data_IF_640210266931
#
_entry.id   IF_640210266931
#
_cell.length_a   1.000
_cell.length_b   1.000
_cell.length_c   1.000
_cell.angle_alpha   90.00
_cell.angle_beta   90.00
_cell.angle_gamma   90.00
#
_symmetry.space_group_name_H-M   'P 1'
#
loop_
_entity.id
_entity.type
_entity.pdbx_description
1 polymer ?
#
# COMPACT_ATOMS: atom_id res chain seq x y z
N UNK A 1 -13.09 2.27 -12.45
CA UNK A 1 -12.16 2.68 -11.42
C UNK A 1 -12.69 3.63 -10.51
N UNK A 2 -12.69 4.03 -8.98
CA UNK A 2 -12.46 5.27 -8.38
C UNK A 2 -11.11 5.70 -8.06
N UNK A 3 -10.91 7.15 -8.17
CA UNK A 3 -9.58 7.62 -8.21
C UNK A 3 -9.46 8.11 -6.44
N UNK A 4 -10.18 8.40 -5.75
CA UNK A 4 -10.08 8.79 -4.66
C UNK A 4 -10.87 8.58 -3.76
N UNK A 5 -10.62 7.42 -2.93
CA UNK A 5 -11.26 7.19 -1.76
C UNK A 5 -10.76 6.35 -0.62
N UNK A 6 -11.40 5.84 0.54
CA UNK A 6 -10.73 5.50 1.22
C UNK A 6 -11.11 4.38 2.02
N UNK A 7 -10.17 3.16 2.67
CA UNK A 7 -10.12 2.07 3.20
C UNK A 7 -10.25 2.42 4.52
N UNK A 8 -10.74 2.35 5.18
CA UNK A 8 -10.85 2.63 6.74
C UNK A 8 -10.21 4.01 7.21
N UNK A 9 -9.19 4.54 7.80
CA UNK A 9 -8.49 5.80 7.95
C UNK A 9 -7.65 6.37 7.02
N UNK A 10 -7.46 5.48 5.88
CA UNK A 10 -6.07 5.41 4.92
C UNK A 10 -7.28 6.14 3.55
N UNK A 11 -6.69 7.22 3.06
CA UNK A 11 -6.68 7.51 1.82
C UNK A 11 -6.03 7.00 0.46
N UNK A 12 -6.70 6.78 -0.15
CA UNK A 12 -5.95 6.15 -1.13
C UNK A 12 -6.88 7.41 -2.84
N UNK A 13 -5.43 7.83 -3.17
CA UNK A 13 -5.49 8.40 -4.85
C UNK A 13 -5.02 7.33 -5.66
N UNK A 14 -5.80 7.18 -6.65
CA UNK A 14 -5.13 6.11 -8.21
C UNK A 14 -4.29 7.70 -8.93
N UNK A 15 -3.03 7.68 -9.12
CA UNK A 15 -3.12 8.63 -10.39
C UNK A 15 -2.38 8.32 -11.43
N UNK A 16 -2.04 6.98 -11.97
CA UNK A 16 -1.95 6.40 -12.87
C UNK A 16 -2.32 5.20 -12.66
N UNK A 17 -3.79 4.64 -13.58
CA UNK A 17 -3.75 2.94 -13.72
C UNK A 17 -3.11 1.90 -14.67
N UNK A 18 -2.95 0.81 -14.40
CA UNK A 18 -2.44 -0.34 -15.21
C UNK A 18 -3.50 0.25 -16.83
N UNK A 19 -4.10 0.39 -16.85
CA UNK A 19 -5.06 0.47 -18.11
C UNK A 19 -4.57 1.59 -18.46
N UNK A 20 -4.08 2.58 -17.97
CA UNK A 20 -3.44 4.08 -18.56
C UNK A 20 -1.57 3.45 -18.96
N UNK A 21 -1.11 2.86 -18.43
CA UNK A 21 0.41 2.31 -18.25
C UNK A 21 0.33 1.09 -19.42
N UNK A 22 -0.52 0.39 -19.95
CA UNK A 22 -0.26 -0.62 -20.59
C UNK A 22 -0.08 -1.76 -19.87
N UNK A 23 -0.34 -1.71 -18.51
CA UNK A 23 0.15 -2.82 -17.59
C UNK A 23 1.68 -2.87 -17.25
N UNK A 24 2.20 -1.54 -17.05
CA UNK A 24 3.69 -1.44 -17.47
C UNK A 24 3.98 -1.04 -15.59
N UNK A 25 3.27 -0.14 -15.09
CA UNK A 25 2.78 0.49 -14.07
C UNK A 25 1.49 0.52 -13.46
N UNK A 26 1.70 1.58 -12.13
CA UNK A 26 0.60 1.49 -11.39
C UNK A 26 0.93 2.79 -10.61
N UNK A 27 0.45 3.98 -10.26
CA UNK A 27 1.07 4.89 -9.24
C UNK A 27 -0.08 5.60 -8.57
N UNK A 28 -0.19 5.25 -7.57
CA UNK A 28 -0.85 5.45 -6.42
C UNK A 28 -0.42 6.88 -5.10
N UNK A 29 -0.88 6.77 -4.31
CA UNK A 29 -0.32 8.12 -3.14
C UNK A 29 -1.93 8.00 -1.81
N UNK A 30 -1.20 7.53 -1.41
CA UNK A 30 -1.25 7.17 0.26
C UNK A 30 -1.40 8.24 1.30
N UNK A 31 -2.51 8.59 1.35
CA UNK A 31 -2.23 9.29 3.00
C UNK A 31 -3.09 8.93 4.31
N UNK A 32 -2.05 8.63 5.36
CA UNK A 32 -2.11 7.99 6.91
C UNK A 32 -2.07 9.05 7.57
N UNK A 33 -3.11 8.46 8.46
CA UNK A 33 -3.23 8.93 10.20
C UNK A 33 -1.94 8.74 10.41
N UNK A 34 -1.34 9.62 11.77
CA UNK A 34 -0.45 9.33 12.63
C UNK A 34 -0.57 7.46 13.37
N UNK A 35 0.35 7.05 13.42
CA UNK A 35 0.68 5.42 13.90
C UNK A 35 -0.25 4.89 13.33
N UNK A 36 -0.49 5.01 11.70
CA UNK A 36 -0.71 3.91 11.07
C UNK A 36 -0.15 3.11 10.75
N UNK A 37 -0.25 1.65 11.17
CA UNK A 37 1.10 1.10 10.17
C UNK A 37 -0.18 -0.19 9.87
N UNK A 38 0.92 -0.41 8.36
CA UNK A 38 0.24 -1.84 7.77
C UNK A 38 0.61 -2.73 8.16
N UNK A 39 -0.15 -3.84 8.35
CA UNK A 39 0.30 -5.72 8.26
C UNK A 39 1.49 -6.24 7.76
N UNK A 40 2.54 -6.46 8.34
CA UNK A 40 3.98 -7.40 7.97
C UNK A 40 3.27 -8.18 6.36
N UNK A 41 3.39 -7.63 5.39
CA UNK A 41 3.01 -8.39 3.89
C UNK A 41 4.16 -8.43 3.26
N UNK A 42 3.88 -9.46 1.89
CA UNK A 42 4.86 -9.23 0.87
C UNK A 42 3.96 -9.53 -0.79
N UNK A 43 4.42 -8.78 -1.82
CA UNK A 43 3.90 -8.71 -3.01
C UNK A 43 4.63 -9.78 -3.68
N UNK A 44 3.59 -10.73 -4.30
CA UNK A 44 3.96 -12.35 -5.37
C UNK A 44 4.32 -11.19 -6.94
N UNK A 45 3.68 -10.76 -7.01
CA UNK A 45 3.92 -9.67 -8.44
C UNK A 45 4.60 -8.74 -8.97
N UNK A 46 4.09 -7.82 -7.47
CA UNK A 46 4.59 -6.82 -8.21
C UNK A 46 5.98 -5.98 -6.90
N UNK A 47 6.65 -5.28 -7.78
CA UNK A 47 7.73 -4.52 -6.94
C UNK A 47 7.00 -3.63 -6.45
N UNK A 48 7.24 -3.06 -5.06
CA UNK A 48 6.69 -1.20 -4.69
C UNK A 48 8.22 -0.42 -4.68
N UNK A 49 8.05 1.00 -5.23
CA UNK A 49 8.25 1.64 -4.45
C UNK A 49 7.50 2.96 -3.80
N UNK A 50 7.88 2.94 -2.18
CA UNK A 50 7.68 4.33 -1.87
C UNK A 50 8.43 5.13 -1.46
N UNK A 51 8.04 6.36 -2.14
CA UNK A 51 8.32 8.32 -1.91
C UNK A 51 7.79 8.58 -0.85
N UNK A 52 8.70 9.63 0.18
CA UNK A 52 7.91 9.93 0.35
C UNK A 52 7.49 11.33 0.62
N UNK A 53 6.12 11.90 0.25
CA UNK A 53 5.88 13.25 -0.01
C UNK A 53 5.82 14.05 0.94
N UNK A 54 5.64 14.09 2.19
CA UNK A 54 5.15 14.39 3.91
C UNK A 54 5.58 13.39 4.59
N UNK A 55 5.92 13.68 6.13
CA UNK A 55 6.19 12.70 6.76
C UNK A 55 7.38 12.04 7.17
N UNK A 56 7.49 11.32 8.11
CA UNK A 56 9.18 10.30 8.39
C UNK A 56 7.90 9.00 8.52
N UNK A 57 8.66 8.03 7.87
CA UNK A 57 8.24 6.47 8.30
C UNK A 57 9.26 5.47 8.86
N UNK A 58 9.03 4.31 9.47
CA UNK A 58 9.47 3.22 9.80
C UNK A 58 8.93 2.44 8.79
N UNK A 59 10.22 1.76 8.41
CA UNK A 59 10.21 0.73 7.15
C UNK A 59 10.47 -0.56 7.54
N UNK A 60 10.28 -1.66 8.00
CA UNK A 60 10.76 -3.15 8.65
C UNK A 60 11.00 -3.78 6.94
N UNK A 61 11.55 -4.58 6.48
CA UNK A 61 12.03 -4.91 5.30
C UNK A 61 12.73 -6.53 5.29
N UNK A 62 12.34 -7.12 5.03
CA UNK A 62 13.37 -8.53 5.36
C UNK A 62 13.72 -8.67 7.13
N UNK A 63 15.01 -8.59 7.62
CA UNK A 63 15.57 -8.03 8.50
C UNK A 63 16.13 -6.66 8.95
N UNK A 64 15.84 -5.66 7.95
CA UNK A 64 16.27 -4.31 8.26
C UNK A 64 14.95 -3.79 8.52
N UNK A 65 15.45 -2.57 9.68
CA UNK A 65 14.78 -1.22 10.10
C UNK A 65 15.76 -0.15 9.33
N UNK A 66 14.72 0.45 8.92
CA UNK A 66 15.03 2.01 8.28
C UNK A 66 14.33 3.12 8.97
N UNK A 67 14.25 4.40 9.25
CA UNK A 67 13.49 5.74 9.13
C UNK A 67 13.85 5.98 7.76
N UNK A 68 12.49 6.63 7.41
CA UNK A 68 12.53 7.36 5.94
C UNK A 68 11.62 8.47 5.59
N UNK A 69 12.29 9.40 5.54
CA UNK A 69 11.71 11.25 5.81
C UNK A 69 11.37 11.15 4.52
N UNK A 70 10.64 12.45 4.38
CA UNK A 70 10.23 13.72 3.06
C UNK A 70 11.15 13.45 2.04
N UNK A 71 11.06 13.36 0.55
CA UNK A 71 12.30 13.28 0.14
C UNK A 71 13.29 11.89 -0.40
N UNK A 72 12.80 11.33 0.17
CA UNK A 72 13.48 9.56 0.39
C UNK A 72 12.72 8.31 -0.18
N UNK A 73 13.50 7.70 -0.57
CA UNK A 73 12.90 6.84 -1.73
C UNK A 73 13.24 5.21 -1.30
N UNK A 74 12.15 3.96 -0.87
CA UNK A 74 12.47 3.01 -0.63
C UNK A 74 11.64 1.56 -1.50
N UNK A 75 12.36 0.75 -2.11
CA UNK A 75 12.15 -0.20 -2.45
C UNK A 75 12.07 -1.56 -2.22
N UNK A 76 10.80 -2.38 -2.35
CA UNK A 76 10.69 -3.53 -1.99
C UNK A 76 11.01 -4.88 -3.20
N UNK A 77 11.49 -5.68 -2.63
CA UNK A 77 11.24 -6.43 -3.65
C UNK A 77 10.00 -7.81 -3.77
N UNK A 78 9.87 -8.62 -4.50
CA UNK A 78 8.92 -9.52 -4.88
C UNK A 78 9.52 -10.90 -3.89
N UNK A 79 8.31 -11.52 -2.85
CA UNK A 79 8.13 -11.92 -1.49
C UNK A 79 9.37 -11.94 -0.85
N UNK A 80 9.77 -10.47 -0.24
CA UNK A 80 10.48 -10.22 0.81
C UNK A 80 9.39 -9.04 1.66
N UNK A 81 9.04 -10.02 2.71
CA UNK A 81 8.07 -9.02 3.75
C UNK A 81 8.83 -7.58 4.26
N UNK A 82 7.71 -6.74 4.42
CA UNK A 82 7.80 -5.15 4.37
C UNK A 82 6.57 -4.91 5.66
N UNK A 83 6.70 -4.39 6.13
CA UNK A 83 6.07 -2.53 6.78
C UNK A 83 6.03 -1.63 6.84
N UNK A 84 5.56 -0.63 7.00
CA UNK A 84 5.98 0.49 7.30
C UNK A 84 4.95 1.20 8.36
N UNK A 85 4.92 1.98 9.10
CA UNK A 85 4.28 2.29 10.10
C UNK A 85 4.59 4.28 10.12
N UNK A 86 3.64 5.30 9.70
CA UNK A 86 3.14 6.18 10.07
C UNK A 86 3.80 7.19 11.15
N UNK A 87 5.42 7.95 11.35
CA UNK A 87 5.63 8.22 12.38
C UNK A 87 5.29 9.91 12.61
N UNK A 88 5.26 10.66 11.79
CA UNK A 88 4.74 11.90 11.47
C UNK A 88 3.32 12.62 11.82
N UNK A 89 3.56 13.78 12.99
CA UNK A 89 2.69 13.68 13.81
C UNK A 89 1.22 14.57 13.83
N UNK A 90 1.73 15.17 12.28
CA UNK A 90 -0.15 15.22 11.54
C UNK A 90 -0.30 15.04 10.25
N UNK A 91 0.50 14.49 9.63
CA UNK A 91 -0.05 14.08 7.79
C UNK A 91 1.79 12.99 7.25
N UNK A 92 0.84 11.99 7.23
CA UNK A 92 1.89 11.02 6.42
C UNK A 92 1.65 10.96 4.88
N UNK A 93 2.17 10.63 4.29
CA UNK A 93 1.56 10.80 2.51
C UNK A 93 3.15 10.04 1.80
N UNK A 94 2.42 8.65 1.26
CA UNK A 94 3.65 8.05 0.44
C UNK A 94 2.87 8.13 -1.24
N UNK A 95 4.15 8.44 -2.21
CA UNK A 95 3.91 7.99 -3.20
C UNK A 95 4.24 6.55 -3.63
N UNK A 96 3.43 5.99 -4.03
CA UNK A 96 3.98 4.22 -4.03
C UNK A 96 3.71 3.74 -5.95
N UNK A 97 4.90 3.86 -6.28
CA UNK A 97 4.87 3.03 -7.65
C UNK A 97 4.83 1.35 -7.65
N UNK A 98 3.83 0.48 -8.61
CA UNK A 98 3.45 -0.62 -8.46
C UNK A 98 4.44 -1.48 -10.01
N UNK A 99 5.50 -2.31 -9.98
CA UNK A 99 5.79 -2.40 -11.26
C UNK A 99 5.49 -4.15 -11.38
N UNK A 100 5.12 -4.80 -11.81
CA UNK A 100 4.27 -4.23 -12.39
C UNK A 100 2.67 -3.96 -12.26
N UNK A 101 2.03 -2.64 -13.02
CA UNK A 101 0.69 -2.19 -12.69
C UNK A 101 -0.24 -3.52 -12.29
N UNK A 102 -1.54 -3.46 -11.90
CA UNK A 102 -2.75 -4.19 -11.74
C UNK A 102 -3.33 -4.34 -10.23
N UNK A 103 -2.56 -3.86 -9.21
CA UNK A 103 -2.79 -4.31 -7.76
C UNK A 103 -3.59 -2.62 -7.39
N UNK A 104 -3.68 -1.48 -8.04
CA UNK A 104 -4.56 -0.72 -7.79
C UNK A 104 -6.02 -1.21 -7.80
N UNK A 105 -6.70 -2.09 -8.38
CA UNK A 105 -7.61 -2.75 -8.16
C UNK A 105 -8.27 -3.52 -7.15
N UNK A 106 -6.93 -3.46 -6.48
CA UNK A 106 -6.66 -4.18 -4.57
C UNK A 106 -7.26 -3.18 -3.75
N UNK A 107 -7.13 -2.37 -4.24
CA UNK A 107 -7.26 -1.04 -3.15
C UNK A 107 -8.57 -0.41 -3.27
N UNK A 108 -9.20 -0.48 -4.99
CA UNK A 108 -10.43 -0.35 -5.26
C UNK A 108 -11.36 -1.30 -4.87
N UNK A 109 -10.59 -2.64 -4.82
CA UNK A 109 -12.22 -3.85 -4.23
C UNK A 109 -12.23 -3.57 -2.42
N UNK A 110 -11.06 -3.15 -1.95
CA UNK A 110 -10.80 -3.37 -0.02
C UNK A 110 -11.54 -1.85 -0.04
N UNK A 111 -11.98 -0.85 -1.00
CA UNK A 111 -12.92 0.10 0.06
C UNK A 111 -14.23 0.26 0.18
N UNK A 112 -14.46 -1.36 -0.99
CA UNK A 112 -15.96 -1.76 -0.23
C UNK A 112 -16.14 -2.85 0.42
N UNK A 113 -15.14 -2.97 1.54
CA UNK A 113 -15.71 -3.96 3.12
C UNK A 113 -15.40 -2.94 3.89
N UNK A 114 -16.53 -2.21 4.68
CA UNK A 114 -16.70 -2.35 5.82
C UNK A 114 -16.17 -2.76 7.13
N UNK A 115 -15.71 -1.59 7.96
CA UNK A 115 -15.26 -2.49 8.90
C UNK A 115 -15.81 -3.56 10.16
N UNK A 116 -17.13 -3.05 9.84
CA UNK A 116 -18.68 -3.54 10.82
C UNK A 116 -18.92 -4.92 9.90
N UNK A 117 -18.15 -5.33 9.08
CA UNK A 117 -18.89 -6.41 7.71
C UNK A 117 -18.52 -7.59 8.71
N UNK A 118 -19.76 -8.20 9.35
CA UNK A 118 -19.36 -9.45 9.54
C UNK A 118 -18.52 -10.94 9.07
N UNK A 119 -18.58 -10.72 7.70
CA UNK A 119 -17.47 -11.36 6.72
C UNK A 119 -16.70 -10.61 6.13
N UNK A 120 -16.07 -9.51 7.04
CA UNK A 120 -15.12 -8.56 6.35
C UNK A 120 -13.35 -9.26 6.07
N UNK A 121 -13.18 -10.44 6.98
CA UNK A 121 -11.95 -11.28 6.85
C UNK A 121 -11.84 -12.27 5.89
N UNK A 122 -12.94 -13.14 5.78
CA UNK A 122 -13.29 -13.76 4.65
C UNK A 122 -12.87 -12.73 3.15
N UNK A 123 -13.74 -12.10 2.93
CA UNK A 123 -13.34 -10.96 2.03
C UNK A 123 -12.16 -10.45 1.47
N UNK A 124 -11.53 -10.03 2.42
CA UNK A 124 -9.76 -9.40 2.38
C UNK A 124 -9.03 -10.14 1.88
N UNK A 125 -9.17 -11.63 2.61
CA UNK A 125 -7.95 -12.81 2.08
C UNK A 125 -8.54 -12.84 1.32
N UNK A 126 -9.72 -12.85 0.26
CA UNK A 126 -10.43 -13.50 -0.81
C UNK A 126 -9.39 -12.33 -1.47
N UNK A 127 -9.53 -11.31 -1.76
CA UNK A 127 -9.15 -10.05 -2.49
C UNK A 127 -7.56 -10.24 -2.38
N UNK A 128 -6.76 -10.37 -1.53
CA UNK A 128 -5.64 -10.65 -1.49
C UNK A 128 -4.79 -11.29 -1.66
N UNK A 129 -5.51 -12.66 -1.96
CA UNK A 129 -4.93 -13.77 -2.36
C UNK A 129 -5.00 -13.68 -3.68
N UNK A 130 -6.23 -12.94 -4.55
CA UNK A 130 -6.34 -12.49 -5.97
C UNK A 130 -5.30 -11.88 -6.78
N UNK A 131 -4.79 -10.87 -5.41
CA UNK A 131 -3.92 -9.93 -6.41
C UNK A 131 -2.46 -10.45 -6.08
N UNK A 132 -2.24 -11.68 -5.03
CA UNK A 132 -0.94 -12.20 -4.85
C UNK A 132 -0.30 -11.17 -3.42
N UNK A 133 -1.03 -10.86 -2.40
CA UNK A 133 -0.64 -10.42 -1.86
C UNK A 133 -0.69 -11.20 -0.70
N UNK A 134 -0.16 -11.58 1.10
CA UNK A 134 0.02 -12.09 1.74
C UNK A 134 0.65 -11.62 2.31
N UNK A 135 -0.24 -11.89 3.19
CA UNK A 135 0.17 -10.90 4.69
C UNK A 135 0.56 -12.32 5.65
N UNK A 136 1.99 -11.59 6.55
CA UNK A 136 2.55 -12.52 7.03
C UNK A 136 2.60 -12.41 8.41
N UNK A 137 3.52 -13.78 8.82
CA UNK A 137 3.19 -13.60 10.66
C UNK A 137 4.11 -13.03 11.08
#
# INVERSE_FOLDING_TARGET
MKRDFYIGDQRVLIHRASTETHGSSAIIELHHPNNFSAPLLYHRYEIEHFYVLEGEYSFTIGQTEKRVSTGELVTTTVNTAFRFTALGAEKNRLLVFFTPGGVEKYYELMSYISEDDPDGAEKRAKIENKFGIVIAD
#
